data_IF_652634916584
#
_entry.id   IF_652634916584
#
_cell.length_a   1.000
_cell.length_b   1.000
_cell.length_c   1.000
_cell.angle_alpha   90.00
_cell.angle_beta   90.00
_cell.angle_gamma   90.00
#
_symmetry.space_group_name_H-M   'P 1'
#
loop_
_entity.id
_entity.type
_entity.pdbx_description
1 polymer ?
#
# COMPACT_ATOMS: atom_id res chain seq x y z
N UNK A 1 -20.02 -11.19 15.67
CA UNK A 1 -19.26 -12.50 14.96
C UNK A 1 -17.94 -12.15 14.03
N UNK A 2 -18.96 -12.04 12.91
CA UNK A 2 -18.24 -12.30 11.31
C UNK A 2 -17.38 -10.92 10.93
N UNK A 3 -17.22 -9.79 11.83
CA UNK A 3 -16.97 -8.34 11.35
C UNK A 3 -15.74 -7.77 12.50
N UNK A 4 -14.40 -8.63 12.10
CA UNK A 4 -12.85 -8.82 12.75
C UNK A 4 -12.65 -9.08 14.20
N UNK A 5 -13.98 -10.50 14.03
CA UNK A 5 -14.61 -11.53 15.59
C UNK A 5 -13.90 -12.47 14.93
N UNK A 6 -13.99 -13.60 15.94
CA UNK A 6 -13.27 -15.02 16.47
C UNK A 6 -14.10 -15.95 15.22
N UNK A 7 -15.41 -15.61 14.79
CA UNK A 7 -16.30 -16.09 13.56
C UNK A 7 -16.14 -16.42 12.66
N UNK A 8 -15.37 -15.30 12.00
CA UNK A 8 -14.36 -14.91 10.67
C UNK A 8 -13.10 -16.36 10.75
N UNK A 9 -12.75 -16.47 11.69
CA UNK A 9 -11.43 -17.17 12.12
C UNK A 9 -12.36 -18.82 12.01
N UNK A 10 -13.03 -19.07 12.93
CA UNK A 10 -13.41 -20.33 13.26
C UNK A 10 -14.40 -20.90 11.52
N UNK A 11 -14.99 -19.92 10.98
CA UNK A 11 -15.12 -20.11 9.68
C UNK A 11 -14.36 -21.08 8.62
N UNK A 12 -13.39 -20.48 8.91
CA UNK A 12 -11.96 -21.23 8.15
C UNK A 12 -11.67 -23.20 8.21
N UNK A 13 -12.39 -23.69 9.83
CA UNK A 13 -11.79 -24.72 10.45
C UNK A 13 -13.09 -25.20 10.37
N UNK A 14 -14.42 -24.51 10.56
CA UNK A 14 -15.38 -25.59 10.70
C UNK A 14 -16.09 -24.88 9.52
N UNK A 15 -17.55 -25.92 9.22
CA UNK A 15 -18.35 -25.38 7.92
C UNK A 15 -19.95 -24.93 8.40
N UNK A 16 -19.85 -23.89 7.74
CA UNK A 16 -21.17 -23.01 7.91
C UNK A 16 -22.52 -23.71 8.53
N UNK A 17 -22.76 -24.95 7.98
CA UNK A 17 -23.68 -26.20 8.56
C UNK A 17 -23.60 -26.83 10.04
N UNK A 18 -22.25 -26.27 10.44
CA UNK A 18 -21.95 -26.78 11.57
C UNK A 18 -22.11 -25.65 13.07
N UNK A 19 -22.26 -24.44 12.49
CA UNK A 19 -22.14 -23.18 13.39
C UNK A 19 -23.60 -22.58 13.07
N UNK A 20 -23.65 -22.52 14.00
CA UNK A 20 -24.75 -21.04 14.94
C UNK A 20 -24.47 -20.24 14.85
N UNK A 21 -24.54 -18.86 13.65
CA UNK A 21 -23.63 -17.29 14.21
C UNK A 21 -25.34 -16.44 14.47
N UNK A 22 -25.47 -16.44 15.51
CA UNK A 22 -26.37 -15.22 16.09
C UNK A 22 -26.34 -13.82 15.87
N UNK A 23 -26.69 -13.08 14.88
CA UNK A 23 -26.05 -11.53 14.35
C UNK A 23 -26.63 -11.10 15.83
N UNK A 24 -25.91 -9.66 15.80
CA UNK A 24 -26.15 -8.62 16.72
C UNK A 24 -25.70 -7.20 15.81
N UNK A 25 -26.28 -5.82 16.44
CA UNK A 25 -25.80 -4.93 15.60
C UNK A 25 -23.93 -4.83 15.86
N UNK A 26 -23.10 -4.37 14.77
CA UNK A 26 -22.06 -4.20 14.93
C UNK A 26 -21.98 -2.66 16.00
N UNK A 27 -20.90 -2.73 16.57
CA UNK A 27 -19.78 -1.68 17.14
C UNK A 27 -19.79 -0.64 15.92
N UNK A 28 -19.32 -1.17 14.33
CA UNK A 28 -19.63 0.09 13.56
C UNK A 28 -21.33 1.17 13.72
N UNK A 29 -22.16 -0.32 13.52
CA UNK A 29 -23.44 0.30 13.32
C UNK A 29 -23.99 0.55 14.55
N UNK A 30 -23.65 0.47 15.76
CA UNK A 30 -23.77 1.40 17.34
C UNK A 30 -23.26 2.75 17.07
N UNK A 31 -21.56 3.21 16.70
CA UNK A 31 -20.84 3.82 16.58
C UNK A 31 -21.87 4.84 15.49
N UNK A 32 -21.80 4.59 14.07
CA UNK A 32 -22.72 5.15 13.30
C UNK A 32 -24.45 5.68 13.81
N UNK A 33 -24.64 4.84 14.36
CA UNK A 33 -25.89 5.31 14.84
C UNK A 33 -25.99 6.29 15.98
N UNK A 34 -24.95 6.44 16.94
CA UNK A 34 -24.51 8.27 18.09
C UNK A 34 -24.45 8.76 17.03
N UNK A 35 -23.76 8.89 15.88
CA UNK A 35 -22.67 9.85 15.31
C UNK A 35 -23.45 10.59 14.41
N UNK A 36 -24.76 9.53 14.05
CA UNK A 36 -25.31 10.04 12.93
C UNK A 36 -24.96 9.93 11.39
N UNK A 37 -23.84 9.41 11.06
CA UNK A 37 -23.04 8.69 10.18
C UNK A 37 -23.28 7.88 9.09
N UNK A 38 -24.24 8.24 8.05
CA UNK A 38 -24.03 7.16 6.48
C UNK A 38 -23.00 6.02 6.75
N UNK A 39 -22.93 4.85 7.37
CA UNK A 39 -22.40 3.54 7.19
C UNK A 39 -21.71 3.40 5.60
N UNK A 40 -22.39 3.79 4.64
CA UNK A 40 -21.79 3.91 2.81
C UNK A 40 -20.64 4.75 3.37
N UNK A 41 -20.54 5.78 3.86
CA UNK A 41 -19.98 6.79 3.73
C UNK A 41 -18.71 7.13 4.61
N UNK A 42 -18.10 5.94 5.38
CA UNK A 42 -17.73 5.70 6.30
C UNK A 42 -16.56 4.39 5.62
N UNK A 43 -15.67 4.67 5.98
CA UNK A 43 -14.27 3.65 5.95
C UNK A 43 -14.37 3.07 7.31
N UNK A 44 -14.43 1.71 7.05
CA UNK A 44 -14.88 0.74 8.81
C UNK A 44 -13.35 0.01 8.53
N UNK A 45 -12.73 0.33 9.64
CA UNK A 45 -11.48 -0.11 9.77
C UNK A 45 -11.17 -0.70 11.42
N UNK A 46 -9.72 -1.36 11.21
CA UNK A 46 -9.31 -1.96 12.44
C UNK A 46 -8.06 -2.13 12.68
N UNK A 47 -7.00 -1.21 13.97
CA UNK A 47 -5.69 -1.86 14.35
C UNK A 47 -5.51 -2.95 15.48
N UNK A 48 -6.99 -3.69 15.83
CA UNK A 48 -6.58 -4.91 16.44
C UNK A 48 -5.93 -5.86 16.01
N UNK A 49 -4.59 -5.96 16.44
CA UNK A 49 -3.50 -7.02 15.93
C UNK A 49 -3.05 -6.40 14.58
N UNK A 50 -2.99 -5.10 14.06
CA UNK A 50 -2.73 -4.75 12.93
C UNK A 50 -1.81 -3.70 13.02
N UNK A 51 -1.12 -3.27 12.32
CA UNK A 51 -0.14 -1.45 12.49
C UNK A 51 -1.00 -0.45 12.25
N UNK A 52 -1.14 0.70 13.22
CA UNK A 52 -1.94 1.36 12.93
C UNK A 52 -1.62 2.64 11.52
N UNK A 53 -0.12 2.46 11.26
CA UNK A 53 0.21 3.14 9.67
C UNK A 53 -0.71 2.65 8.31
N UNK A 54 -1.37 1.61 8.47
CA UNK A 54 -2.30 1.49 7.80
C UNK A 54 -3.32 2.45 7.57
N UNK A 55 -3.45 3.47 7.99
CA UNK A 55 -5.06 4.60 8.12
C UNK A 55 -4.19 5.53 7.63
N UNK A 56 -2.47 5.54 6.95
CA UNK A 56 -2.36 6.71 6.62
C UNK A 56 -2.73 6.80 5.23
N UNK A 57 -3.32 5.14 4.15
CA UNK A 57 -3.93 5.25 2.78
C UNK A 57 -5.45 5.69 3.07
N UNK A 58 -5.95 6.18 4.34
CA UNK A 58 -7.22 6.34 3.99
C UNK A 58 -7.38 8.05 4.78
N UNK A 59 -6.38 8.85 4.75
CA UNK A 59 -6.47 10.17 5.44
C UNK A 59 -6.60 11.10 4.20
N UNK A 60 -7.90 11.66 4.01
CA UNK A 60 -7.80 12.94 3.15
C UNK A 60 -9.16 13.72 4.10
N UNK A 61 -9.46 15.28 3.60
CA UNK A 61 -9.98 16.01 3.93
C UNK A 61 -11.44 15.63 4.03
N UNK A 62 -12.00 15.11 5.43
CA UNK A 62 -13.42 14.94 5.09
C UNK A 62 -13.90 13.69 5.14
N UNK A 63 -12.65 12.82 5.30
CA UNK A 63 -12.86 11.25 5.46
C UNK A 63 -13.29 11.02 6.63
N UNK A 64 -14.08 10.37 6.76
CA UNK A 64 -14.81 9.64 8.12
C UNK A 64 -14.82 8.02 8.00
N UNK A 65 -14.08 8.12 9.63
CA UNK A 65 -13.30 6.67 9.47
C UNK A 65 -14.46 6.00 11.10
N UNK A 66 -14.42 4.73 10.49
CA UNK A 66 -14.39 4.22 12.23
C UNK A 66 -13.69 2.65 12.49
N UNK A 67 -12.72 3.52 13.52
CA UNK A 67 -11.61 2.49 13.56
C UNK A 67 -11.73 1.40 14.79
N UNK A 68 -11.62 0.38 15.07
CA UNK A 68 -12.01 -0.24 16.15
C UNK A 68 -10.06 -0.95 16.78
N UNK A 69 -9.91 -0.32 18.37
CA UNK A 69 -8.82 -0.09 18.58
C UNK A 69 -8.44 -1.69 19.07
N UNK A 70 -7.04 -1.61 19.52
CA UNK A 70 -6.65 -2.47 20.15
C UNK A 70 -6.81 -2.98 22.22
N UNK A 71 -7.08 -1.67 22.16
CA UNK A 71 -6.89 -1.59 23.47
C UNK A 71 -7.14 -0.37 24.18
N UNK A 72 -6.98 0.27 24.89
CA UNK A 72 -6.79 1.57 25.95
C UNK A 72 -5.96 2.83 25.16
N UNK A 73 -4.60 2.42 24.32
CA UNK A 73 -3.83 2.52 24.48
C UNK A 73 -3.53 3.73 22.37
N UNK A 74 -4.91 2.63 21.71
CA UNK A 74 -4.61 2.56 20.62
C UNK A 74 -5.51 4.22 20.02
N UNK A 75 -6.11 4.99 20.98
CA UNK A 75 -6.52 6.54 20.61
C UNK A 75 -5.46 7.35 20.64
N UNK A 76 -4.35 7.15 21.70
CA UNK A 76 -3.35 7.98 21.62
C UNK A 76 -1.92 8.03 20.42
N UNK A 77 -2.08 6.42 19.95
CA UNK A 77 -1.38 5.99 19.12
C UNK A 77 -2.01 6.81 17.92
N UNK A 78 -3.46 6.56 17.47
CA UNK A 78 -4.17 7.29 16.11
C UNK A 78 -3.98 8.56 16.52
N UNK A 79 -4.32 9.73 17.63
CA UNK A 79 -4.40 10.99 17.47
C UNK A 79 -2.53 11.15 17.28
N UNK A 80 -1.68 10.72 17.16
CA UNK A 80 -0.03 10.73 17.10
C UNK A 80 0.39 10.54 15.63
N UNK A 81 -0.61 9.84 14.77
CA UNK A 81 -0.09 9.27 13.14
C UNK A 81 -1.13 11.06 12.84
N UNK A 82 -1.92 11.28 13.24
CA UNK A 82 -3.06 12.07 12.45
C UNK A 82 -2.00 13.40 12.94
N UNK A 83 -1.45 13.37 14.03
CA UNK A 83 -0.70 14.93 13.79
C UNK A 83 0.49 15.21 12.98
N UNK A 84 1.30 13.74 13.30
CA UNK A 84 2.25 13.65 12.41
C UNK A 84 2.00 13.63 10.52
N UNK A 85 0.64 13.55 10.17
CA UNK A 85 0.27 13.45 8.88
C UNK A 85 -0.72 14.54 8.73
N UNK A 86 -0.27 15.77 9.14
CA UNK A 86 -0.90 17.21 9.31
C UNK A 86 -2.51 16.74 9.41
N UNK A 87 -3.11 15.79 10.00
CA UNK A 87 -4.85 16.24 10.18
C UNK A 87 -4.70 15.91 11.76
N UNK A 88 -4.12 16.65 12.78
CA UNK A 88 -3.90 17.12 13.94
C UNK A 88 -5.36 18.11 14.35
N UNK A 89 -6.01 18.30 13.75
CA UNK A 89 -7.50 19.13 13.66
C UNK A 89 -8.52 18.02 13.91
N UNK A 90 -8.15 17.33 13.21
CA UNK A 90 -9.44 16.14 12.67
C UNK A 90 -9.77 16.28 14.12
N UNK A 91 -11.49 15.71 14.34
CA UNK A 91 -12.48 15.28 15.51
C UNK A 91 -11.97 13.64 15.65
N UNK A 92 -11.82 13.55 17.10
CA UNK A 92 -11.72 11.99 17.40
C UNK A 92 -13.13 11.85 18.62
N UNK A 93 -13.87 10.87 17.96
CA UNK A 93 -14.72 10.43 19.65
C UNK A 93 -14.33 9.24 19.82
N UNK A 94 -13.88 9.12 20.87
CA UNK A 94 -13.50 7.57 21.80
C UNK A 94 -14.88 7.00 21.87
N UNK A 95 -15.38 6.12 21.25
CA UNK A 95 -16.53 5.51 22.38
C UNK A 95 -16.49 4.27 23.14
N UNK A 96 -16.83 4.26 23.89
CA UNK A 96 -16.44 2.75 24.85
C UNK A 96 -17.55 1.98 25.38
N UNK A 97 -17.40 0.64 25.68
CA UNK A 97 -19.05 -0.35 26.17
C UNK A 97 -20.11 0.33 25.19
N UNK A 98 -19.85 0.33 23.99
CA UNK A 98 -21.24 0.86 23.17
C UNK A 98 -22.00 -0.55 23.12
N UNK A 99 -23.40 0.10 23.34
CA UNK A 99 -24.55 -1.11 23.67
C UNK A 99 -24.87 -1.54 24.56
N UNK A 100 -23.23 -0.88 25.74
CA UNK A 100 -23.90 -1.61 27.58
C UNK A 100 -24.50 -0.46 28.56
N UNK A 101 -23.65 -0.90 29.71
CA UNK A 101 -24.41 -0.20 30.87
C UNK A 101 -23.31 0.73 30.92
N UNK A 102 -22.09 1.02 30.54
CA UNK A 102 -20.87 1.16 31.01
C UNK A 102 -20.78 2.43 29.34
N UNK A 103 -21.42 2.60 28.71
CA UNK A 103 -21.38 3.16 27.62
C UNK A 103 -20.84 4.52 28.08
N UNK A 104 -19.43 4.92 27.25
CA UNK A 104 -18.85 6.62 27.56
C UNK A 104 -18.26 7.08 26.19
N UNK A 105 -19.10 8.54 25.68
CA UNK A 105 -18.01 8.96 25.16
C UNK A 105 -17.13 10.13 25.41
N UNK A 106 -15.98 10.04 24.61
CA UNK A 106 -14.96 11.00 24.96
C UNK A 106 -14.95 11.59 23.63
N UNK A 107 -15.01 12.84 23.75
CA UNK A 107 -14.64 13.85 22.46
C UNK A 107 -13.38 14.99 22.37
N UNK A 108 -12.25 14.69 21.39
CA UNK A 108 -11.08 15.47 21.54
C UNK A 108 -10.92 16.04 20.10
N UNK A 109 -9.74 16.75 19.76
CA UNK A 109 -8.73 16.75 18.39
C UNK A 109 -8.03 15.84 18.84
N UNK A 110 -6.68 15.86 17.76
CA UNK A 110 -6.23 14.62 17.88
C UNK A 110 -5.09 15.76 18.44
N UNK A 111 -4.94 16.96 18.39
CA UNK A 111 -4.16 18.12 18.72
C UNK A 111 -4.12 17.99 20.05
N UNK A 112 -5.17 17.70 20.68
CA UNK A 112 -5.51 18.03 21.87
C UNK A 112 -5.85 16.32 22.87
N UNK A 113 -5.55 15.78 22.33
CA UNK A 113 -4.95 14.53 22.69
C UNK A 113 -4.35 14.41 23.87
N UNK A 114 -4.09 14.41 25.41
CA UNK A 114 -3.75 14.53 26.52
C UNK A 114 -3.52 13.11 27.43
N UNK A 115 -3.64 12.26 26.53
CA UNK A 115 -3.36 10.43 27.17
C UNK A 115 -5.05 10.64 28.17
N UNK A 116 -5.94 10.73 27.93
CA UNK A 116 -7.05 10.73 28.64
C UNK A 116 -7.24 9.20 29.01
N UNK A 117 -8.36 9.14 30.19
CA UNK A 117 -8.28 7.92 30.66
C UNK A 117 -9.51 7.12 29.58
N UNK A 118 -8.89 5.92 28.76
CA UNK A 118 -10.42 5.33 28.07
C UNK A 118 -9.96 4.12 28.32
N UNK A 119 -11.12 3.25 28.04
CA UNK A 119 -11.52 1.94 28.31
C UNK A 119 -10.91 0.83 27.06
N UNK A 120 -10.17 -0.18 27.47
CA UNK A 120 -9.77 -1.21 26.94
C UNK A 120 -10.89 -1.71 25.65
N UNK A 121 -12.14 -1.72 25.70
CA UNK A 121 -13.02 -2.06 25.08
C UNK A 121 -13.45 -0.64 24.22
N UNK A 122 -12.74 0.14 23.11
CA UNK A 122 -13.54 1.06 22.51
C UNK A 122 -13.16 1.09 21.17
N UNK A 123 -13.94 2.16 20.31
CA UNK A 123 -13.46 2.24 18.81
C UNK A 123 -13.45 4.00 18.75
N UNK A 124 -12.97 4.51 17.81
CA UNK A 124 -12.19 5.72 17.60
C UNK A 124 -13.06 5.69 16.41
N UNK A 125 -13.96 7.18 16.58
CA UNK A 125 -14.39 7.59 15.33
C UNK A 125 -13.71 8.82 14.80
N UNK A 126 -13.36 9.40 13.48
CA UNK A 126 -12.43 10.33 12.95
C UNK A 126 -13.08 10.84 12.34
N UNK A 127 -13.43 12.27 12.49
CA UNK A 127 -13.65 13.05 11.13
C UNK A 127 -12.44 14.27 10.97
N UNK A 128 -11.92 13.56 9.80
CA UNK A 128 -10.44 14.22 9.82
C UNK A 128 -10.66 15.61 8.76
N UNK A 129 -9.76 16.19 9.21
CA UNK A 129 -9.37 17.31 9.09
C UNK A 129 -8.54 17.86 8.94
N UNK A 130 -8.04 18.47 7.56
CA UNK A 130 -6.31 18.71 7.37
C UNK A 130 -6.15 19.90 7.97
N UNK A 131 -4.63 20.06 7.95
CA UNK A 131 -4.23 21.46 8.15
C UNK A 131 -3.55 22.33 6.92
N UNK A 132 -2.49 22.93 7.06
CA UNK A 132 -2.02 23.52 5.86
C UNK A 132 -0.71 22.56 5.30
N UNK A 133 0.03 21.68 6.68
CA UNK A 133 1.24 20.83 6.31
C UNK A 133 0.64 19.23 6.14
N UNK A 134 -0.74 19.17 5.35
CA UNK A 134 -1.27 17.91 5.13
C UNK A 134 -0.71 18.05 4.19
N UNK A 135 -0.10 16.67 3.39
CA UNK A 135 -0.31 16.21 1.52
C UNK A 135 -1.28 15.23 1.59
N UNK A 136 -2.36 15.24 0.41
CA UNK A 136 -2.75 14.67 0.26
C UNK A 136 -1.93 13.90 -0.92
N UNK A 137 -2.21 12.41 -0.57
CA UNK A 137 -1.91 11.61 -1.55
C UNK A 137 -3.05 10.58 -2.01
N UNK A 138 -2.92 10.85 -3.90
CA UNK A 138 -3.83 10.15 -4.45
C UNK A 138 -3.87 8.74 -4.26
N UNK A 139 -4.50 7.71 -4.20
CA UNK A 139 -4.84 6.28 -4.92
C UNK A 139 -4.10 5.60 -6.03
N UNK A 140 -4.63 6.98 -6.95
CA UNK A 140 -4.40 6.59 -8.13
C UNK A 140 -2.55 6.59 -8.41
N UNK A 141 -1.98 5.65 -8.77
CA UNK A 141 -0.31 5.57 -9.20
C UNK A 141 0.50 6.91 -9.29
N UNK A 142 1.57 6.84 -9.56
CA UNK A 142 2.24 8.62 -9.92
C UNK A 142 2.09 9.13 -9.04
N UNK A 143 2.26 9.41 -7.30
CA UNK A 143 2.76 9.81 -6.13
C UNK A 143 4.14 10.51 -6.46
N UNK A 144 4.26 12.27 -6.15
CA UNK A 144 5.50 12.73 -6.13
C UNK A 144 6.55 11.72 -5.88
N UNK A 145 7.81 12.03 -6.48
CA UNK A 145 8.61 11.49 -6.25
C UNK A 145 9.21 12.21 -4.51
N UNK A 146 8.65 13.31 -3.71
CA UNK A 146 9.20 13.89 -2.28
C UNK A 146 8.40 12.69 -1.38
N UNK A 147 6.89 12.12 -2.04
CA UNK A 147 6.21 11.32 -0.80
C UNK A 147 7.38 10.41 -0.11
N UNK A 148 8.19 9.99 -1.08
CA UNK A 148 9.30 9.10 -0.69
C UNK A 148 10.41 9.29 -0.21
N UNK A 149 11.25 8.69 0.68
CA UNK A 149 12.47 8.73 1.32
C UNK A 149 13.40 7.69 0.36
N UNK A 150 14.19 8.44 -0.47
CA UNK A 150 14.82 7.80 -1.01
C UNK A 150 16.73 8.04 -1.28
N UNK A 151 17.40 7.38 -1.95
CA UNK A 151 19.16 7.67 -1.99
C UNK A 151 19.18 8.34 -3.47
N UNK A 152 18.27 8.41 -4.48
CA UNK A 152 18.51 8.99 -5.63
C UNK A 152 18.15 7.83 -6.33
N UNK A 153 17.87 6.56 -5.95
CA UNK A 153 17.12 5.46 -6.83
C UNK A 153 16.05 5.01 -6.39
N UNK A 154 14.79 5.84 -7.52
CA UNK A 154 13.31 6.04 -7.49
C UNK A 154 13.10 5.42 -9.16
N UNK A 155 12.47 4.82 -9.23
CA UNK A 155 11.62 5.02 -10.18
C UNK A 155 10.68 6.19 -10.75
N UNK A 156 11.06 7.19 -11.42
CA UNK A 156 10.21 8.17 -10.81
C UNK A 156 9.16 8.43 -11.29
N UNK A 157 8.23 9.63 -11.08
CA UNK A 157 6.92 9.47 -10.87
C UNK A 157 6.28 9.22 -12.51
N UNK A 158 6.92 9.84 -13.72
CA UNK A 158 6.01 9.41 -14.79
C UNK A 158 5.99 8.05 -15.12
N UNK A 159 7.08 7.59 -14.88
CA UNK A 159 7.88 6.43 -15.12
C UNK A 159 6.95 5.35 -14.55
N UNK A 160 6.87 5.94 -13.44
CA UNK A 160 6.20 5.00 -12.51
C UNK A 160 4.84 4.90 -12.32
N UNK A 161 4.20 5.86 -13.02
CA UNK A 161 2.93 6.02 -13.19
C UNK A 161 2.17 5.35 -14.66
N UNK A 162 3.19 5.03 -15.53
CA UNK A 162 2.95 4.06 -16.76
C UNK A 162 3.39 2.78 -16.21
N UNK A 163 4.30 2.45 -15.71
CA UNK A 163 4.65 1.00 -15.04
C UNK A 163 3.28 0.28 -14.34
N UNK A 164 2.65 1.35 -13.33
CA UNK A 164 1.55 0.51 -12.60
C UNK A 164 0.27 0.19 -13.34
N UNK A 165 0.41 1.38 -14.38
CA UNK A 165 -0.55 1.58 -15.45
C UNK A 165 -0.80 0.24 -16.55
N UNK A 166 0.72 -0.35 -16.70
CA UNK A 166 0.84 -1.62 -17.65
C UNK A 166 0.95 -3.23 -16.26
N UNK A 167 1.38 -2.83 -15.16
CA UNK A 167 1.10 -3.58 -14.21
C UNK A 167 -0.62 -3.64 -13.97
N UNK A 168 -1.25 -3.24 -14.25
CA UNK A 168 -2.99 -2.94 -13.78
C UNK A 168 -3.52 -3.76 -12.74
N UNK A 169 -3.31 -2.99 -11.77
CA UNK A 169 -3.27 -4.17 -10.41
C UNK A 169 -4.83 -4.42 -10.55
N UNK A 170 -5.03 -5.97 -9.94
CA UNK A 170 -6.52 -6.17 -9.43
C UNK A 170 -6.75 -7.00 -8.05
N UNK A 171 -7.82 -6.30 -7.05
CA UNK A 171 -8.07 -6.63 -6.03
C UNK A 171 -7.47 -8.50 -5.80
N UNK A 172 -6.86 -8.33 -4.84
CA UNK A 172 -6.48 -9.42 -3.84
C UNK A 172 -5.15 -10.09 -4.50
N UNK A 173 -4.59 -9.57 -5.80
CA UNK A 173 -3.50 -9.91 -6.22
C UNK A 173 -2.16 -9.76 -5.72
N UNK A 174 -1.11 -10.36 -6.12
CA UNK A 174 0.32 -10.47 -5.45
C UNK A 174 1.17 -10.18 -6.70
N UNK A 175 1.95 -9.15 -6.23
CA UNK A 175 3.59 -8.72 -6.87
C UNK A 175 4.48 -8.84 -6.13
N UNK A 176 5.40 -9.77 -7.32
CA UNK A 176 6.85 -9.64 -6.83
C UNK A 176 7.18 -7.69 -7.27
N UNK A 177 7.94 -7.29 -6.32
CA UNK A 177 8.97 -6.33 -7.11
C UNK A 177 10.22 -6.49 -6.95
N UNK A 178 11.36 -6.66 -7.93
CA UNK A 178 12.54 -7.20 -7.84
C UNK A 178 13.15 -5.77 -8.18
N UNK A 179 14.16 -6.08 -7.13
CA UNK A 179 15.27 -4.62 -7.24
C UNK A 179 14.34 -3.57 -6.58
N UNK A 180 13.59 -3.42 -5.68
CA UNK A 180 12.65 -2.93 -5.16
C UNK A 180 13.14 -1.17 -4.89
N UNK A 181 14.38 -1.35 -4.72
CA UNK A 181 15.03 0.29 -4.73
C UNK A 181 14.34 0.82 -3.28
N UNK A 182 13.54 2.19 -3.73
CA UNK A 182 13.01 2.81 -2.29
C UNK A 182 11.33 1.59 -1.70
N UNK A 183 11.32 0.89 -2.71
CA UNK A 183 9.56 0.30 -2.95
C UNK A 183 8.79 0.77 -3.27
N UNK A 184 8.93 1.83 -4.26
CA UNK A 184 7.75 2.75 -4.64
C UNK A 184 6.77 1.96 -5.39
N UNK A 185 7.21 0.87 -6.47
CA UNK A 185 6.16 0.27 -7.20
C UNK A 185 5.21 -1.01 -6.50
N UNK A 186 5.60 -1.38 -5.60
CA UNK A 186 5.14 -2.13 -4.44
C UNK A 186 4.37 -1.32 -3.68
N UNK A 187 5.11 -0.51 -2.87
CA UNK A 187 4.03 0.90 -2.35
C UNK A 187 2.80 1.00 -2.98
N UNK A 188 2.38 1.29 -4.76
CA UNK A 188 1.68 2.38 -5.14
C UNK A 188 0.65 1.27 -5.40
N UNK A 189 1.17 0.20 -5.87
CA UNK A 189 0.68 -1.55 -5.93
C UNK A 189 -0.36 -1.83 -5.46
N UNK A 190 -0.13 -1.77 -3.83
CA UNK A 190 -1.14 -2.02 -2.86
C UNK A 190 -1.95 -1.08 -2.03
N UNK A 191 -1.21 0.45 -2.64
CA UNK A 191 -2.19 1.45 -2.21
C UNK A 191 -3.46 1.56 -3.20
N UNK A 192 -3.58 0.95 -4.51
CA UNK A 192 -4.51 0.56 -5.62
C UNK A 192 -6.04 0.38 -5.20
N UNK A 193 -5.44 -1.15 -4.55
CA UNK A 193 -6.67 -1.96 -3.82
C UNK A 193 -6.01 -2.41 -2.32
N UNK A 194 -7.10 -2.48 -0.79
CA UNK A 194 -6.85 -2.58 0.41
C UNK A 194 -6.36 -4.48 0.69
N UNK A 195 -6.15 -4.91 -0.35
CA UNK A 195 -5.97 -6.76 -0.18
C UNK A 195 -5.31 -6.78 -1.21
N UNK A 196 -4.31 -6.02 -2.17
CA UNK A 196 -3.42 -6.18 -2.94
C UNK A 196 -2.06 -6.80 -2.37
N UNK A 197 -1.36 -7.61 -2.03
CA UNK A 197 0.15 -7.92 -1.31
C UNK A 197 1.25 -7.45 -2.72
N UNK A 198 2.31 -7.31 -1.74
CA UNK A 198 3.87 -7.56 -2.64
C UNK A 198 4.66 -8.08 -1.79
N UNK A 199 5.14 -8.81 -2.12
CA UNK A 199 6.76 -8.84 -1.91
C UNK A 199 7.92 -8.03 -2.24
N UNK A 200 8.24 -7.27 -1.91
CA UNK A 200 9.79 -6.70 -2.29
C UNK A 200 10.58 -6.91 -1.82
N UNK A 201 11.82 -7.36 -3.22
CA UNK A 201 12.91 -8.11 -3.04
C UNK A 201 13.74 -6.85 -3.15
N UNK A 202 14.68 -6.44 -1.99
CA UNK A 202 16.28 -6.07 -2.21
C UNK A 202 17.48 -6.77 -1.43
N UNK A 203 18.37 -6.21 -1.87
CA UNK A 203 19.67 -6.73 -1.28
C UNK A 203 20.01 -5.98 -0.58
N UNK A 204 20.29 -4.93 -0.43
CA UNK A 204 20.96 -3.50 0.01
C UNK A 204 20.23 -3.44 0.96
N UNK A 205 21.50 -3.16 2.29
CA UNK A 205 20.26 -2.51 3.72
C UNK A 205 19.75 -1.46 4.36
N UNK A 206 20.54 -0.61 3.46
CA UNK A 206 20.28 0.87 3.70
C UNK A 206 18.54 0.91 2.73
N UNK A 207 18.69 0.73 1.55
CA UNK A 207 17.44 0.51 0.98
C UNK A 207 16.28 -0.16 1.60
N UNK A 208 16.46 -1.69 2.22
CA UNK A 208 15.42 -2.00 2.98
C UNK A 208 15.21 -1.05 3.60
N UNK A 209 15.48 -0.12 4.65
CA UNK A 209 14.94 1.05 5.30
C UNK A 209 14.18 1.91 5.23
N UNK A 210 14.64 2.06 3.63
CA UNK A 210 13.84 3.24 2.86
C UNK A 210 12.26 2.41 2.69
N UNK A 211 12.27 1.10 2.36
CA UNK A 211 10.95 0.43 1.58
C UNK A 211 10.24 0.44 3.38
N UNK A 212 10.72 -0.21 4.14
CA UNK A 212 10.27 -0.34 5.65
C UNK A 212 9.64 0.76 6.23
N UNK A 213 10.35 1.94 6.04
CA UNK A 213 9.94 4.01 6.37
C UNK A 213 8.27 4.26 5.44
N UNK A 214 8.86 3.78 3.88
CA UNK A 214 7.80 4.20 3.02
C UNK A 214 6.52 3.51 2.97
N UNK A 215 6.68 2.14 3.37
CA UNK A 215 5.57 1.65 4.07
C UNK A 215 4.63 1.73 4.77
N UNK A 216 5.02 2.54 5.80
CA UNK A 216 4.38 2.88 6.60
C UNK A 216 4.31 4.17 6.46
N UNK A 217 4.79 5.02 6.02
CA UNK A 217 4.65 6.40 5.45
C UNK A 217 3.30 6.63 4.48
N UNK A 218 3.48 5.31 3.57
CA UNK A 218 2.50 5.47 2.58
C UNK A 218 1.09 4.54 2.89
N UNK A 219 1.39 4.07 3.73
CA UNK A 219 -0.37 3.16 4.85
C UNK A 219 -0.67 1.87 4.40
N UNK A 220 0.65 1.27 3.79
CA UNK A 220 0.63 -0.38 3.34
C UNK A 220 1.65 -0.54 4.02
N UNK A 221 1.94 -0.86 5.23
CA UNK A 221 2.64 -1.79 6.47
C UNK A 221 2.51 -3.57 6.09
N UNK A 222 1.32 -3.81 5.55
CA UNK A 222 1.65 -5.21 5.03
C UNK A 222 2.32 -5.13 3.79
N UNK A 223 3.40 -4.44 3.14
CA UNK A 223 4.42 -5.00 2.15
C UNK A 223 5.35 -6.00 2.76
N UNK A 224 5.46 -7.04 2.09
CA UNK A 224 6.78 -7.89 2.81
C UNK A 224 7.96 -7.75 1.98
N UNK A 225 9.16 -7.46 2.77
CA UNK A 225 9.88 -7.23 2.39
C UNK A 225 10.93 -8.56 2.48
N UNK A 226 11.49 -8.45 1.50
CA UNK A 226 12.64 -10.03 1.28
C UNK A 226 13.75 -9.49 0.99
N UNK A 227 14.55 -9.85 1.98
CA UNK A 227 16.22 -9.19 2.61
C UNK A 227 16.94 -10.61 1.64
N UNK A 228 17.50 -10.05 0.24
CA UNK A 228 18.21 -10.86 -0.09
C UNK A 228 18.33 -10.45 -2.14
N UNK A 229 19.03 -10.98 -2.87
CA UNK A 229 19.23 -11.03 -4.04
C UNK A 229 18.86 -11.77 -4.64
N UNK A 230 18.06 -11.59 -5.96
CA UNK A 230 17.05 -12.46 -7.07
C UNK A 230 18.34 -12.84 -8.07
N UNK A 231 18.13 -14.27 -8.54
CA UNK A 231 17.24 -14.66 -8.12
C UNK A 231 16.81 -15.77 -7.24
N UNK A 232 18.08 -15.86 -5.80
CA UNK A 232 18.33 -16.78 -5.32
C UNK A 232 16.96 -16.48 -3.86
N UNK A 233 16.87 -15.16 -3.36
CA UNK A 233 15.59 -14.62 -2.79
C UNK A 233 13.99 -14.81 -3.45
N UNK A 234 14.05 -15.34 -4.22
CA UNK A 234 12.83 -15.49 -5.02
C UNK A 234 12.05 -17.34 -4.77
N UNK A 235 13.60 -18.09 -4.28
CA UNK A 235 13.22 -19.79 -3.45
C UNK A 235 11.99 -19.47 -2.77
N UNK A 236 11.20 -20.51 -3.02
CA UNK A 236 9.90 -20.81 -1.81
C UNK A 236 8.87 -20.16 -2.01
N UNK A 237 9.04 -18.77 -2.65
CA UNK A 237 8.02 -17.60 -2.47
C UNK A 237 6.66 -18.00 -3.43
N UNK A 238 5.50 -17.57 -2.65
CA UNK A 238 4.12 -17.28 -3.54
C UNK A 238 4.17 -17.10 -4.34
N UNK A 239 3.65 -17.68 -5.50
CA UNK A 239 3.75 -17.35 -7.40
C UNK A 239 2.90 -15.95 -7.17
N UNK A 240 3.43 -15.50 -8.06
CA UNK A 240 2.70 -14.01 -7.99
C UNK A 240 1.36 -14.01 -9.12
N UNK A 241 0.88 -12.76 -9.33
CA UNK A 241 0.15 -12.14 -10.73
C UNK A 241 0.22 -11.56 -11.31
N UNK A 242 1.78 -11.16 -10.98
CA UNK A 242 2.20 -9.50 -11.76
C UNK A 242 3.61 -9.78 -10.85
N UNK A 243 4.84 -9.64 -11.68
CA UNK A 243 5.60 -8.93 -11.60
C UNK A 243 6.51 -8.13 -12.21
N UNK A 244 7.13 -6.62 -11.02
CA UNK A 244 7.61 -5.76 -11.49
C UNK A 244 9.31 -6.18 -11.68
N UNK A 245 9.98 -5.58 -12.59
CA UNK A 245 11.61 -5.75 -12.45
C UNK A 245 12.52 -4.51 -12.83
N UNK A 246 12.42 -3.55 -11.57
CA UNK A 246 13.48 -2.32 -11.79
C UNK A 246 14.78 -2.16 -11.63
N UNK A 247 15.49 -3.63 -11.27
CA UNK A 247 16.84 -3.74 -11.01
C UNK A 247 17.42 -5.20 -11.14
N UNK A 248 18.11 -5.24 -12.02
CA UNK A 248 18.48 -6.46 -12.05
C UNK A 248 18.16 -7.54 -13.46
N UNK A 249 18.16 -6.64 -14.45
CA UNK A 249 17.44 -7.61 -15.53
C UNK A 249 18.76 -8.53 -16.34
N UNK A 250 19.89 -7.53 -15.96
CA UNK A 250 20.57 -8.64 -16.39
C UNK A 250 21.75 -9.71 -15.72
N UNK A 251 20.99 -9.72 -14.41
CA UNK A 251 21.53 -10.57 -13.39
C UNK A 251 21.15 -12.17 -14.30
N UNK A 252 22.09 -12.69 -14.25
CA UNK A 252 21.50 -14.06 -14.96
C UNK A 252 20.98 -14.66 -14.11
N UNK A 253 19.41 -15.16 -14.95
CA UNK A 253 18.70 -16.33 -14.21
C UNK A 253 17.24 -15.51 -13.34
N UNK A 254 17.81 -14.25 -13.47
CA UNK A 254 16.26 -13.29 -12.79
C UNK A 254 15.35 -13.52 -13.55
N UNK A 255 15.32 -13.09 -14.94
CA UNK A 255 13.86 -12.88 -15.71
C UNK A 255 13.53 -14.74 -16.32
N UNK A 256 14.19 -15.62 -16.25
CA UNK A 256 14.13 -16.97 -16.37
C UNK A 256 13.04 -17.40 -14.93
N UNK A 257 13.43 -16.98 -14.04
CA UNK A 257 13.28 -17.35 -12.55
C UNK A 257 12.13 -16.76 -12.52
N UNK A 258 11.71 -15.50 -12.65
CA UNK A 258 10.84 -14.67 -12.54
C UNK A 258 9.18 -15.28 -13.71
N UNK A 259 9.55 -15.85 -15.22
CA UNK A 259 8.42 -16.01 -16.01
C UNK A 259 8.42 -17.15 -15.25
N UNK A 260 9.15 -18.13 -14.57
CA UNK A 260 8.80 -19.56 -14.20
C UNK A 260 7.51 -19.66 -13.04
N UNK A 261 8.09 -18.65 -12.03
CA UNK A 261 7.30 -18.45 -11.04
C UNK A 261 5.75 -17.67 -11.47
N UNK A 262 5.69 -16.61 -12.10
CA UNK A 262 4.78 -15.91 -12.38
C UNK A 262 3.33 -17.18 -12.84
N UNK A 263 2.40 -16.74 -12.69
CA UNK A 263 1.25 -17.87 -12.77
C UNK A 263 0.62 -17.42 -14.29
N UNK A 264 -0.06 -18.31 -14.75
CA UNK A 264 -0.26 -18.40 -15.91
C UNK A 264 -1.87 -17.51 -15.86
N UNK A 265 -1.34 -16.39 -16.84
CA UNK A 265 -2.46 -15.32 -17.04
C UNK A 265 -1.80 -13.90 -16.50
N UNK A 266 -0.68 -14.54 -15.74
CA UNK A 266 -0.04 -13.31 -14.80
C UNK A 266 1.10 -12.11 -15.85
N UNK A 267 1.19 -11.12 -15.78
CA UNK A 267 1.57 -10.01 -16.50
C UNK A 267 3.51 -9.67 -15.34
N UNK A 268 4.66 -9.95 -16.58
CA UNK A 268 5.32 -9.27 -15.91
C UNK A 268 5.65 -7.92 -16.91
N UNK A 269 6.41 -6.75 -16.24
CA UNK A 269 6.89 -5.50 -16.29
C UNK A 269 8.21 -5.53 -16.49
N UNK A 270 9.37 -4.64 -17.14
CA UNK A 270 10.41 -4.50 -16.39
C UNK A 270 11.09 -3.63 -17.21
N UNK A 271 11.34 -2.84 -16.45
CA UNK A 271 12.41 -1.42 -16.90
C UNK A 271 13.55 -1.53 -17.22
N UNK A 272 14.14 -0.76 -18.59
CA UNK A 272 15.55 -1.08 -18.66
C UNK A 272 15.96 0.40 -18.87
N UNK A 273 17.36 0.81 -18.55
CA UNK A 273 18.17 2.08 -19.48
C UNK A 273 19.44 1.98 -19.84
N UNK A 274 19.92 0.81 -19.76
CA UNK A 274 21.40 0.22 -20.35
C UNK A 274 20.88 -0.42 -21.49
N UNK A 275 21.96 -0.24 -22.53
CA UNK A 275 22.03 -0.74 -23.70
C UNK A 275 22.10 -2.41 -23.69
N UNK A 276 22.56 -2.56 -22.77
CA UNK A 276 22.37 -4.17 -22.74
C UNK A 276 21.31 -4.53 -21.81
N UNK A 277 20.64 -3.90 -20.87
CA UNK A 277 19.41 -4.48 -20.24
C UNK A 277 18.45 -4.18 -21.66
N UNK A 278 18.46 -3.37 -22.21
CA UNK A 278 17.43 -3.15 -23.78
C UNK A 278 17.50 -4.26 -24.55
N UNK A 279 18.81 -4.77 -25.03
CA UNK A 279 18.98 -6.10 -25.55
C UNK A 279 18.43 -7.41 -24.89
N UNK A 280 18.89 -7.20 -23.90
CA UNK A 280 17.75 -8.58 -22.97
C UNK A 280 16.39 -8.49 -23.02
N UNK A 281 16.17 -7.44 -22.65
CA UNK A 281 14.44 -7.00 -22.82
C UNK A 281 14.00 -7.21 -24.55
N UNK A 282 14.82 -6.88 -25.31
CA UNK A 282 14.54 -7.35 -26.65
C UNK A 282 14.59 -8.85 -27.10
N UNK A 283 15.28 -9.44 -26.71
CA UNK A 283 15.70 -10.79 -27.09
C UNK A 283 14.49 -11.59 -26.17
N UNK A 284 13.86 -11.08 -24.92
CA UNK A 284 13.32 -11.53 -24.29
C UNK A 284 11.54 -11.77 -25.11
N UNK A 285 11.58 -10.51 -25.57
CA UNK A 285 10.16 -10.12 -26.13
C UNK A 285 10.19 -10.91 -27.21
N UNK A 286 11.21 -11.18 -27.98
CA UNK A 286 11.56 -12.52 -29.54
C UNK A 286 10.77 -13.58 -28.79
N UNK A 287 10.97 -13.98 -27.88
CA UNK A 287 11.28 -15.59 -27.24
C UNK A 287 9.25 -15.47 -26.59
N UNK A 288 8.75 -14.87 -26.37
CA UNK A 288 7.50 -14.65 -25.24
C UNK A 288 6.48 -13.94 -25.74
N UNK A 289 7.03 -12.94 -26.97
CA UNK A 289 5.54 -12.05 -27.02
C UNK A 289 6.10 -10.63 -26.17
N UNK A 290 4.96 -9.98 -26.44
CA UNK A 290 4.47 -8.55 -25.79
C UNK A 290 4.59 -7.94 -26.51
N UNK A 291 4.93 -6.48 -25.80
CA UNK A 291 5.32 -5.09 -26.20
C UNK A 291 6.91 -4.31 -25.54
N UNK A 292 7.17 -3.47 -26.33
CA UNK A 292 8.81 -2.70 -26.21
C UNK A 292 7.86 -1.70 -26.27
N UNK A 293 7.98 -0.46 -25.27
CA UNK A 293 7.65 0.92 -25.42
C UNK A 293 8.98 1.19 -24.75
N UNK A 294 9.42 2.81 -25.75
CA UNK A 294 10.46 3.24 -25.23
C UNK A 294 9.91 4.90 -24.66
N UNK A 295 10.18 5.11 -23.44
CA UNK A 295 9.97 6.80 -23.11
C UNK A 295 10.81 7.35 -22.82
N UNK A 296 10.22 8.54 -23.84
CA UNK A 296 11.50 9.92 -23.25
C UNK A 296 10.50 10.89 -22.12
N UNK A 297 11.06 11.36 -21.38
CA UNK A 297 10.34 12.41 -20.70
C UNK A 297 11.45 13.70 -20.12
N UNK A 298 10.77 14.98 -20.48
CA UNK A 298 11.87 15.79 -20.21
C UNK A 298 10.80 16.57 -18.99
N UNK A 299 11.20 17.72 -17.92
CA UNK A 299 10.74 18.35 -17.50
C UNK A 299 11.44 19.72 -17.77
N UNK A 300 10.39 20.59 -17.60
CA UNK A 300 11.02 22.55 -17.14
C UNK A 300 12.03 22.75 -16.17
N UNK A 301 12.91 23.09 -16.06
CA UNK A 301 13.73 23.68 -15.24
C UNK A 301 14.08 24.66 -15.31
N UNK A 302 15.32 25.47 -14.75
CA UNK A 302 16.07 26.64 -14.48
C UNK A 302 17.02 26.70 -15.37
N UNK A 303 17.14 27.63 -16.09
CA UNK A 303 19.03 27.54 -17.29
C UNK A 303 18.78 29.49 -16.82
N UNK A 304 19.50 29.68 -15.84
CA UNK A 304 19.55 31.26 -16.13
C UNK A 304 18.57 31.91 -15.34
N UNK A 305 17.99 33.01 -15.95
CA UNK A 305 16.77 33.70 -16.02
C UNK A 305 16.11 32.90 -16.71
N UNK A 306 16.27 31.78 -17.84
CA UNK A 306 15.10 31.18 -18.68
C UNK A 306 15.10 29.54 -18.12
N UNK A 307 13.70 28.77 -18.39
CA UNK A 307 13.73 27.66 -18.22
C UNK A 307 14.74 26.87 -19.47
N UNK A 308 14.76 25.57 -19.54
CA UNK A 308 15.28 24.69 -20.18
C UNK A 308 14.64 22.79 -20.09
N UNK A 309 13.95 22.28 -21.10
CA UNK A 309 13.85 20.99 -20.95
C UNK A 309 15.59 20.04 -20.60
N UNK A 310 15.12 19.56 -19.21
CA UNK A 310 15.92 18.72 -18.84
C UNK A 310 15.62 17.11 -19.36
N UNK A 311 16.06 16.45 -19.92
CA UNK A 311 15.38 15.15 -20.17
C UNK A 311 16.41 13.97 -19.07
N UNK A 312 15.42 13.37 -18.94
CA UNK A 312 16.12 12.18 -18.31
C UNK A 312 16.22 11.26 -18.79
N UNK A 313 17.15 10.21 -19.07
CA UNK A 313 17.71 9.13 -19.53
C UNK A 313 16.39 8.10 -19.66
N UNK A 314 16.19 7.91 -21.52
CA UNK A 314 15.20 7.20 -21.63
C UNK A 314 15.43 5.91 -20.91
N UNK A 315 14.09 5.08 -21.07
CA UNK A 315 13.54 4.33 -20.52
C UNK A 315 13.03 3.13 -21.40
N UNK A 316 13.63 2.23 -21.81
CA UNK A 316 12.64 0.88 -22.67
C UNK A 316 12.10 0.10 -21.22
N UNK A 317 10.33 -0.30 -21.55
CA UNK A 317 9.70 -0.72 -21.11
C UNK A 317 9.24 -2.32 -21.71
N UNK A 318 9.57 -3.48 -21.31
CA UNK A 318 8.65 -4.70 -21.72
C UNK A 318 7.60 -4.96 -20.58
N UNK A 319 6.10 -4.96 -21.55
CA UNK A 319 5.10 -5.66 -21.28
C UNK A 319 4.78 -7.06 -21.77
N UNK A 320 4.66 -8.35 -21.03
CA UNK A 320 4.46 -9.28 -21.94
C UNK A 320 3.57 -10.03 -20.39
N UNK A 321 2.52 -10.58 -20.91
CA UNK A 321 1.44 -11.55 -20.63
C UNK A 321 1.75 -12.59 -20.54
N UNK A 322 2.12 -13.84 -19.23
CA UNK A 322 2.29 -15.16 -19.22
C UNK A 322 1.16 -15.82 -20.45
N UNK A 323 0.89 -16.96 -21.42
CA UNK A 323 0.04 -17.52 -21.60
C UNK A 323 -0.61 -18.42 -20.79
N UNK A 324 -2.04 -18.66 -20.62
CA UNK A 324 -2.59 -19.38 -19.66
C UNK A 324 -2.28 -20.49 -19.92
N UNK A 325 -2.13 -21.51 -19.03
CA UNK A 325 -1.91 -23.26 -19.18
C UNK A 325 -2.66 -23.61 -20.08
N UNK A 326 -2.38 -24.60 -20.94
CA UNK A 326 -3.48 -25.27 -22.08
C UNK A 326 -4.55 -26.50 -21.48
#
# INVERSE_FOLDING_TARGET
>A
PMLYGVGASLARVVAPSEMHVLPSPSSFSLAAARLGWALQDVTTLSVVARPVAALNAHLHNGARLLVLSNDASSPATIAALLRDRGFGPSRMTVLEHLGGPAERRVETRATEWHELPVADLNLVAIDCQADASAQPLSRIGGLPDSAFRHDGQLTKRDVRAITLARLAPLPGQLLWDVGAGSGSIGIEWMRAYPNCRTLAIEADAGRQQLIEHNRDALGVPGLQLIRGKAPQALQGLERPDAIFIGGGVTCEGVLDTCWQQLKPGGRLVANAVTLQSEMLLMSWRQRHGGELTRVHIAQAQPLGEFDTWRQALPITLLDVTKPLDA
#
